data_IF_061408524567
#
_entry.id   IF_061408524567
#
_cell.length_a   1.000
_cell.length_b   1.000
_cell.length_c   1.000
_cell.angle_alpha   90.00
_cell.angle_beta   90.00
_cell.angle_gamma   90.00
#
_symmetry.space_group_name_H-M   'P 1'
#
loop_
_entity.id
_entity.type
_entity.pdbx_description
1 polymer ?
#
# COMPACT_ATOMS: atom_id res chain seq x y z
N UNK A 1 20.32 16.53 -23.35
CA UNK A 1 20.12 15.72 -24.47
C UNK A 1 19.56 13.96 -23.66
N UNK A 2 19.93 13.72 -22.81
CA UNK A 2 19.02 12.06 -22.65
C UNK A 2 17.66 12.30 -21.92
N UNK A 3 17.42 13.18 -20.80
CA UNK A 3 16.54 13.26 -20.67
C UNK A 3 14.79 14.17 -21.77
N UNK A 4 15.60 15.02 -22.72
CA UNK A 4 14.56 15.28 -23.81
C UNK A 4 14.05 13.79 -24.46
N UNK A 5 14.93 12.70 -25.24
CA UNK A 5 14.93 11.99 -25.74
C UNK A 5 13.58 10.96 -24.71
N UNK A 6 14.12 10.52 -23.62
CA UNK A 6 13.25 9.89 -22.78
C UNK A 6 11.81 10.41 -22.40
N UNK A 7 11.54 12.05 -22.69
CA UNK A 7 10.38 12.59 -22.77
C UNK A 7 9.15 12.00 -23.99
N UNK A 8 10.25 12.47 -25.06
CA UNK A 8 9.78 11.95 -26.77
C UNK A 8 9.20 10.60 -26.40
N UNK A 9 10.76 9.32 -26.20
CA UNK A 9 10.07 7.94 -25.75
C UNK A 9 8.93 7.93 -25.13
N UNK A 10 8.40 8.35 -24.07
CA UNK A 10 7.12 8.77 -23.13
C UNK A 10 6.14 8.75 -24.18
N UNK A 11 5.87 9.92 -24.61
CA UNK A 11 5.29 10.67 -25.70
C UNK A 11 4.93 10.20 -26.92
N UNK A 12 5.90 9.03 -27.41
CA UNK A 12 5.50 8.26 -28.59
C UNK A 12 4.93 6.97 -28.14
N UNK A 13 4.96 6.43 -27.09
CA UNK A 13 4.05 5.09 -26.51
C UNK A 13 2.37 5.76 -26.02
N UNK A 14 2.89 6.71 -25.31
CA UNK A 14 1.11 7.53 -25.27
C UNK A 14 0.49 7.26 -26.67
N UNK A 15 1.11 8.35 -27.33
CA UNK A 15 0.22 8.59 -28.62
C UNK A 15 -0.14 7.09 -29.43
N UNK A 16 1.09 6.20 -29.43
CA UNK A 16 0.96 4.53 -30.20
C UNK A 16 -0.19 3.78 -29.69
N UNK A 17 -0.57 4.15 -28.27
CA UNK A 17 -1.79 3.41 -27.54
C UNK A 17 -3.37 4.11 -28.02
N UNK A 18 -3.24 5.74 -28.21
CA UNK A 18 -4.03 6.17 -28.80
C UNK A 18 -4.22 5.75 -29.93
N UNK A 19 -3.86 5.99 -31.17
CA UNK A 19 -3.62 5.61 -32.56
C UNK A 19 -4.18 4.29 -32.70
N UNK A 20 -3.59 3.21 -31.67
CA UNK A 20 -4.50 2.06 -31.87
C UNK A 20 -5.67 1.52 -30.83
N UNK A 21 -6.18 2.65 -30.02
CA UNK A 21 -7.55 2.68 -29.34
C UNK A 21 -8.41 3.01 -30.71
N UNK A 22 -7.64 4.27 -31.27
CA UNK A 22 -8.85 4.68 -32.60
C UNK A 22 -9.09 3.78 -33.75
N UNK A 23 -8.09 2.94 -34.02
CA UNK A 23 -8.26 1.98 -34.96
C UNK A 23 -9.19 0.92 -34.80
N UNK A 24 -9.36 0.83 -33.38
CA UNK A 24 -9.76 -0.43 -32.76
C UNK A 24 -11.23 -0.96 -33.38
N UNK A 25 -11.67 -1.75 -33.88
CA UNK A 25 -12.59 -2.08 -34.32
C UNK A 25 -12.54 -3.76 -34.12
N UNK A 26 -14.00 -4.46 -34.05
CA UNK A 26 -13.74 -5.66 -33.85
C UNK A 26 -13.34 -6.96 -34.69
N UNK A 27 -13.79 -6.54 -36.15
CA UNK A 27 -12.66 -7.00 -37.11
C UNK A 27 -11.69 -6.88 -37.64
N UNK A 28 -10.72 -6.43 -36.78
CA UNK A 28 -9.32 -5.63 -37.59
C UNK A 28 -8.45 -6.30 -36.90
N UNK A 29 -7.59 -7.20 -38.31
CA UNK A 29 -7.02 -8.15 -37.77
C UNK A 29 -4.92 -7.12 -37.72
N UNK A 30 -4.50 -5.97 -38.05
CA UNK A 30 -3.72 -5.51 -37.45
C UNK A 30 -3.78 -5.11 -36.64
N UNK A 31 -4.50 -5.16 -35.28
CA UNK A 31 -4.30 -4.79 -33.95
C UNK A 31 -3.40 -6.69 -33.39
N UNK A 32 -3.37 -7.40 -33.89
CA UNK A 32 -2.76 -8.38 -33.72
C UNK A 32 -1.19 -8.20 -34.12
N UNK A 33 -1.06 -7.58 -34.44
CA UNK A 33 0.66 -7.29 -34.95
C UNK A 33 1.10 -6.19 -33.93
N UNK A 34 0.41 -4.93 -34.05
CA UNK A 34 0.64 -3.79 -33.56
C UNK A 34 0.55 -3.67 -31.74
N UNK A 35 0.06 -5.01 -31.05
CA UNK A 35 0.18 -4.87 -29.72
C UNK A 35 1.11 -5.46 -29.30
N UNK A 36 1.95 -6.85 -29.66
CA UNK A 36 2.62 -7.35 -29.33
C UNK A 36 3.97 -6.08 -29.36
N UNK A 37 3.99 -5.14 -30.72
CA UNK A 37 5.26 -4.34 -30.99
C UNK A 37 4.59 -3.44 -29.59
N UNK A 38 3.71 -2.69 -29.10
CA UNK A 38 3.14 -1.72 -28.72
C UNK A 38 3.94 -2.12 -27.16
N UNK A 39 3.42 -3.73 -26.50
CA UNK A 39 3.86 -3.90 -25.30
C UNK A 39 5.07 -4.15 -25.05
N UNK A 40 5.97 -4.74 -25.97
CA UNK A 40 7.79 -4.88 -25.92
C UNK A 40 8.27 -3.79 -25.94
N UNK A 41 7.65 -2.50 -26.83
CA UNK A 41 8.35 -1.60 -26.36
C UNK A 41 8.04 -0.43 -24.85
N UNK A 42 7.08 -0.31 -24.65
CA UNK A 42 6.59 -0.34 -23.16
C UNK A 42 7.57 -1.15 -22.12
N UNK A 43 7.67 -2.30 -22.32
CA UNK A 43 8.71 -3.09 -21.50
C UNK A 43 10.34 -2.64 -21.88
N UNK A 44 10.86 -2.46 -22.89
CA UNK A 44 11.86 -1.91 -23.33
C UNK A 44 12.61 -0.72 -22.35
N UNK A 45 10.86 0.12 -22.69
CA UNK A 45 11.63 1.76 -22.03
C UNK A 45 11.14 1.45 -20.47
N UNK A 46 10.44 0.65 -20.07
CA UNK A 46 10.39 0.72 -18.56
C UNK A 46 11.45 -0.40 -18.02
N UNK A 47 12.08 -1.11 -18.45
CA UNK A 47 13.15 -1.65 -18.66
C UNK A 47 14.60 -0.66 -18.35
N UNK A 48 14.74 0.24 -19.25
CA UNK A 48 15.49 1.29 -19.20
C UNK A 48 15.62 1.97 -18.13
N UNK A 49 14.31 2.75 -17.87
CA UNK A 49 14.12 3.87 -16.42
C UNK A 49 14.38 3.02 -15.51
N UNK A 50 13.96 1.68 -15.35
CA UNK A 50 14.12 0.91 -14.10
C UNK A 50 15.87 1.14 -13.78
N UNK A 51 16.30 0.74 -14.80
CA UNK A 51 18.47 0.35 -14.60
C UNK A 51 18.60 2.10 -14.33
N UNK A 52 17.95 2.77 -14.93
CA UNK A 52 18.06 4.34 -14.40
C UNK A 52 17.87 4.82 -12.85
N UNK A 53 17.20 3.83 -12.59
CA UNK A 53 16.36 4.40 -11.55
C UNK A 53 17.42 3.91 -10.39
N UNK A 54 17.64 2.72 -10.50
CA UNK A 54 18.97 1.55 -9.72
C UNK A 54 20.15 2.58 -9.46
N UNK A 55 20.60 2.88 -10.37
CA UNK A 55 22.12 3.50 -10.85
C UNK A 55 22.13 5.06 -10.51
N UNK A 56 20.97 5.83 -10.37
CA UNK A 56 21.26 7.31 -10.39
C UNK A 56 21.61 7.84 -9.39
N UNK A 57 20.74 7.33 -8.38
CA UNK A 57 21.24 7.56 -6.63
C UNK A 57 21.24 9.23 -6.15
N UNK A 58 20.15 9.63 -6.83
CA UNK A 58 19.80 11.04 -6.27
C UNK A 58 20.30 12.50 -7.56
N UNK A 59 20.46 12.03 -8.13
CA UNK A 59 21.19 13.14 -9.27
C UNK A 59 19.88 13.64 -9.64
N UNK A 60 19.87 14.81 -10.30
CA UNK A 60 18.70 15.51 -10.62
C UNK A 60 17.99 14.28 -11.76
N UNK A 61 18.55 13.94 -12.46
CA UNK A 61 18.03 12.70 -13.29
C UNK A 61 17.34 11.70 -13.05
N UNK A 62 17.67 11.38 -11.54
CA UNK A 62 16.74 10.52 -10.64
C UNK A 62 15.65 10.74 -10.47
N UNK A 63 14.88 12.24 -10.11
CA UNK A 63 13.74 12.35 -9.92
C UNK A 63 13.08 12.84 -11.74
N UNK A 64 13.69 13.05 -12.37
CA UNK A 64 13.16 13.18 -13.88
C UNK A 64 13.08 11.70 -14.31
N UNK A 65 13.50 10.41 -14.24
CA UNK A 65 13.64 9.05 -14.57
C UNK A 65 12.14 8.61 -13.76
N UNK A 66 11.92 9.01 -12.75
CA UNK A 66 11.21 8.98 -11.36
C UNK A 66 9.77 9.66 -11.81
N UNK A 67 9.90 10.61 -12.48
CA UNK A 67 8.48 11.27 -12.82
C UNK A 67 8.07 10.97 -14.34
N UNK A 68 9.01 10.32 -14.62
CA UNK A 68 8.35 9.98 -16.25
C UNK A 68 7.91 8.74 -15.98
N UNK A 69 8.43 8.01 -15.80
CA UNK A 69 7.94 6.61 -15.56
C UNK A 69 6.75 6.22 -14.67
N UNK A 70 6.48 7.23 -13.45
CA UNK A 70 4.93 7.61 -12.61
C UNK A 70 3.90 8.08 -14.14
N UNK A 71 4.14 9.14 -14.64
CA UNK A 71 3.57 9.83 -15.63
C UNK A 71 3.07 8.88 -16.67
N UNK A 72 4.58 8.04 -17.52
CA UNK A 72 4.15 6.68 -18.39
C UNK A 72 2.47 6.22 -17.79
N UNK A 73 2.88 5.22 -16.62
CA UNK A 73 2.17 4.40 -16.31
C UNK A 73 0.88 4.96 -16.11
N UNK A 74 0.35 6.16 -15.25
CA UNK A 74 -0.62 6.50 -14.92
C UNK A 74 -1.84 7.15 -16.55
N UNK A 75 -0.89 8.19 -17.23
CA UNK A 75 -1.57 8.33 -18.28
C UNK A 75 -1.84 7.72 -18.89
N UNK A 76 -1.25 6.50 -18.95
CA UNK A 76 -1.54 5.00 -20.36
C UNK A 76 -2.49 4.50 -19.72
N UNK A 77 -2.60 4.13 -18.55
CA UNK A 77 -3.46 3.20 -18.05
C UNK A 77 -4.93 3.91 -17.85
N UNK A 78 -5.15 5.43 -17.67
CA UNK A 78 -5.79 6.46 -17.85
C UNK A 78 -6.61 6.18 -19.43
N UNK A 79 -5.74 6.42 -20.24
CA UNK A 79 -6.51 6.15 -21.65
C UNK A 79 -6.95 4.60 -21.84
N UNK A 80 -6.62 3.63 -21.00
CA UNK A 80 -6.86 2.07 -21.37
C UNK A 80 -8.39 1.86 -20.67
N UNK A 81 -8.46 2.87 -19.82
CA UNK A 81 -10.05 2.22 -18.92
C UNK A 81 -10.95 2.23 -19.53
N UNK A 82 -11.17 3.15 -20.71
CA UNK A 82 -12.48 3.24 -21.23
C UNK A 82 -12.69 1.71 -22.15
N UNK A 83 -11.26 1.77 -23.05
CA UNK A 83 -11.35 0.97 -23.87
C UNK A 83 -11.35 -0.57 -24.04
N UNK A 84 -10.59 -0.85 -22.91
CA UNK A 84 -10.67 -2.35 -21.93
C UNK A 84 -11.96 -2.73 -21.58
N UNK A 85 -12.93 -1.51 -21.59
CA UNK A 85 -14.56 -1.77 -20.97
C UNK A 85 -15.14 -2.49 -22.42
N UNK A 86 -14.59 -2.05 -23.24
CA UNK A 86 -15.41 -2.29 -24.82
C UNK A 86 -14.50 -3.20 -25.04
N UNK A 87 -13.29 -3.70 -25.42
CA UNK A 87 -12.72 -4.44 -25.81
C UNK A 87 -11.93 -5.08 -25.31
N UNK A 88 -12.07 -6.57 -24.54
CA UNK A 88 -10.97 -7.27 -23.28
C UNK A 88 -9.59 -7.50 -24.04
N UNK A 89 -9.53 -7.82 -25.49
CA UNK A 89 -7.95 -7.63 -26.03
C UNK A 89 -6.94 -6.82 -25.43
N UNK A 90 -7.41 -5.24 -24.98
CA UNK A 90 -6.61 -4.43 -24.35
C UNK A 90 -6.36 -4.56 -23.00
N UNK A 91 -7.07 -5.60 -22.11
CA UNK A 91 -6.50 -5.75 -20.82
C UNK A 91 -4.77 -6.35 -21.08
N UNK A 92 -4.06 -7.28 -22.12
CA UNK A 92 -2.91 -7.31 -22.81
C UNK A 92 -2.12 -6.33 -22.28
N UNK A 93 -2.33 -5.24 -22.73
CA UNK A 93 -1.62 -3.93 -22.92
C UNK A 93 -1.48 -3.10 -21.09
N UNK A 94 -2.32 -3.69 -20.48
CA UNK A 94 -2.13 -3.01 -18.70
C UNK A 94 0.11 -3.03 -18.63
N UNK A 95 -0.15 -1.63 -18.29
CA UNK A 95 1.04 -1.78 -17.56
C UNK A 95 1.26 -1.84 -16.01
N UNK A 96 1.60 -2.97 -15.48
CA UNK A 96 1.33 -3.38 -14.22
C UNK A 96 2.57 -3.36 -13.81
N UNK A 97 2.55 -3.10 -12.15
CA UNK A 97 4.44 -3.43 -12.06
C UNK A 97 4.48 -4.19 -10.89
N UNK A 98 4.77 -5.60 -11.44
CA UNK A 98 4.42 -6.63 -10.51
C UNK A 98 6.34 -7.31 -9.89
N UNK A 99 6.81 -6.70 -10.87
CA UNK A 99 8.28 -6.96 -10.68
C UNK A 99 8.60 -5.96 -9.02
N UNK A 100 9.01 -6.72 -8.26
CA UNK A 100 9.53 -6.28 -6.35
C UNK A 100 10.45 -5.84 -6.47
N UNK A 101 11.69 -5.81 -7.45
CA UNK A 101 12.89 -5.10 -7.14
C UNK A 101 12.37 -3.76 -7.84
N UNK A 102 11.61 -3.56 -8.91
CA UNK A 102 11.21 -1.77 -9.44
C UNK A 102 10.21 -1.53 -8.51
N UNK A 103 9.43 -2.31 -7.77
CA UNK A 103 8.28 -2.07 -6.43
C UNK A 103 9.13 -1.31 -5.83
N UNK A 104 10.48 -1.91 -5.00
CA UNK A 104 11.62 -1.76 -4.18
C UNK A 104 11.91 -0.27 -4.36
N UNK A 105 12.78 -0.68 -5.71
CA UNK A 105 13.40 0.62 -6.53
C UNK A 105 12.68 2.08 -6.36
N UNK A 106 11.35 2.27 -6.68
CA UNK A 106 10.04 3.38 -6.48
C UNK A 106 10.43 3.78 -4.96
N UNK A 107 10.24 2.90 -3.81
CA UNK A 107 10.07 2.79 -2.51
C UNK A 107 11.48 3.13 -2.09
N UNK A 108 12.56 2.72 -2.60
CA UNK A 108 13.98 3.63 -2.27
C UNK A 108 14.20 5.12 -2.49
N UNK A 109 13.77 4.87 -3.78
CA UNK A 109 13.31 6.37 -4.11
C UNK A 109 13.05 7.74 -3.64
N UNK A 110 11.56 7.43 -2.93
CA UNK A 110 10.85 8.33 -2.16
C UNK A 110 11.25 8.17 -0.75
N UNK A 111 11.80 7.13 -0.31
CA UNK A 111 12.29 7.05 1.15
C UNK A 111 13.94 7.99 1.24
N UNK A 112 14.65 7.81 0.41
CA UNK A 112 15.84 8.83 0.40
C UNK A 112 15.82 9.67 -0.08
N UNK A 113 14.75 9.95 -1.31
CA UNK A 113 15.14 11.28 -2.23
C UNK A 113 14.33 12.36 -2.19
N UNK A 114 13.18 11.46 -1.61
CA UNK A 114 11.58 12.56 -1.37
C UNK A 114 11.48 12.93 -0.03
N UNK A 115 11.29 12.04 0.90
CA UNK A 115 10.42 11.92 2.42
C UNK A 115 11.59 12.12 3.25
N UNK A 116 12.70 11.96 3.17
CA UNK A 116 13.84 12.18 3.99
C UNK A 116 14.94 13.72 3.86
N UNK A 117 14.29 14.02 2.71
CA UNK A 117 15.58 15.00 1.77
C UNK A 117 14.72 16.41 2.06
N UNK A 118 15.15 16.91 3.05
CA UNK A 118 14.97 18.61 3.13
C UNK A 118 15.06 19.57 2.97
N UNK A 119 16.09 19.51 1.52
CA UNK A 119 16.29 20.72 0.77
C UNK A 119 15.11 20.82 -0.18
N UNK A 120 14.42 19.73 -0.60
CA UNK A 120 13.45 19.12 -1.76
C UNK A 120 12.36 20.57 -0.70
N UNK A 121 11.81 21.49 -1.74
CA UNK A 121 9.94 21.88 -1.06
C UNK A 121 9.13 20.84 -0.85
N UNK A 122 8.57 21.56 0.23
CA UNK A 122 7.42 20.42 0.52
C UNK A 122 6.45 20.27 -0.37
N UNK A 123 6.30 21.17 -1.49
CA UNK A 123 5.20 21.04 -2.20
C UNK A 123 5.59 20.09 -3.25
N UNK A 124 7.17 20.29 -4.20
CA UNK A 124 7.21 18.82 -4.49
C UNK A 124 7.18 17.35 -3.83
N UNK A 125 7.85 17.58 -2.71
CA UNK A 125 7.72 16.30 -1.65
C UNK A 125 6.52 15.74 -1.94
N UNK A 126 5.22 16.76 -1.80
CA UNK A 126 4.32 15.92 -1.77
C UNK A 126 3.82 15.70 -3.09
N UNK A 127 4.06 16.39 -4.31
CA UNK A 127 3.66 15.90 -5.57
C UNK A 127 4.28 14.70 -5.95
N UNK A 128 5.46 14.41 -5.69
CA UNK A 128 5.86 12.85 -5.73
C UNK A 128 5.22 11.64 -4.78
N UNK A 129 5.44 11.92 -3.84
CA UNK A 129 4.38 11.37 -3.06
C UNK A 129 2.69 11.04 -3.44
N UNK A 130 1.92 11.81 -4.14
CA UNK A 130 0.93 11.67 -4.87
C UNK A 130 0.84 10.91 -5.83
N UNK A 131 2.18 11.26 -7.01
CA UNK A 131 2.29 10.46 -8.27
C UNK A 131 2.70 8.49 -7.44
N UNK A 132 3.11 8.44 -6.80
CA UNK A 132 3.24 7.08 -6.18
C UNK A 132 2.10 6.44 -5.10
N UNK A 133 0.96 7.31 -4.56
CA UNK A 133 -0.13 7.50 -4.77
C UNK A 133 -1.18 6.82 -5.50
N UNK A 134 -1.13 7.61 -6.50
CA UNK A 134 -1.42 7.62 -7.79
C UNK A 134 -1.61 6.32 -8.54
N UNK A 135 -0.23 5.36 -8.46
CA UNK A 135 0.45 4.35 -9.06
C UNK A 135 -0.57 3.52 -8.48
N UNK A 136 -0.82 2.59 -7.09
CA UNK A 136 -1.65 2.28 -6.51
C UNK A 136 -3.17 2.56 -6.86
N UNK A 137 -3.52 3.63 -6.97
CA UNK A 137 -4.81 3.95 -7.34
C UNK A 137 -5.79 3.15 -8.22
N UNK A 138 -4.36 3.74 -9.23
CA UNK A 138 -5.03 3.08 -11.19
C UNK A 138 -4.80 1.78 -11.40
N UNK A 139 -4.44 1.01 -10.06
CA UNK A 139 -3.80 -0.65 -10.21
C UNK A 139 -2.91 -0.74 -11.04
N UNK A 140 -1.91 0.08 -11.19
CA UNK A 140 -0.45 -0.39 -11.81
C UNK A 140 0.84 -0.78 -10.59
N UNK A 141 0.32 -0.43 -9.05
CA UNK A 141 1.27 -0.98 -8.05
C UNK A 141 0.26 -1.74 -7.22
N UNK A 142 0.81 -2.61 -6.82
CA UNK A 142 -0.06 -3.35 -6.02
C UNK A 142 -0.50 -2.53 -4.43
N UNK A 143 -1.77 -3.01 -3.88
CA UNK A 143 -1.86 -2.05 -2.80
C UNK A 143 -1.54 -2.11 -1.14
N UNK A 144 -0.58 -3.15 -1.35
CA UNK A 144 0.53 -3.24 -0.35
C UNK A 144 1.90 -2.17 -0.08
N UNK A 145 1.81 -1.50 -1.61
CA UNK A 145 2.88 -0.83 -1.72
C UNK A 145 2.66 0.68 -0.55
N UNK A 146 1.33 0.50 -0.78
CA UNK A 146 1.03 2.07 0.27
C UNK A 146 1.47 2.05 1.57
N UNK A 147 1.76 1.22 2.15
CA UNK A 147 1.77 0.94 3.24
C UNK A 147 3.80 1.37 3.89
N UNK A 148 3.86 1.53 2.20
CA UNK A 148 5.11 2.26 2.54
C UNK A 148 5.42 3.98 3.09
N UNK A 149 4.27 4.30 2.17
CA UNK A 149 4.05 5.59 2.39
C UNK A 149 3.15 5.84 4.14
N UNK A 150 2.20 4.85 4.08
CA UNK A 150 1.61 5.79 5.20
C UNK A 150 2.38 5.30 6.63
N UNK A 151 3.63 4.02 6.73
CA UNK A 151 4.38 4.40 7.65
C UNK A 151 4.66 5.59 8.14
N UNK A 152 5.10 6.92 7.34
CA UNK A 152 4.96 8.10 8.09
C UNK A 152 4.18 9.11 8.38
N UNK A 153 2.99 8.15 8.47
CA UNK A 153 1.79 8.84 8.98
C UNK A 153 2.06 9.42 10.72
N UNK A 154 2.71 8.70 11.51
CA UNK A 154 2.97 8.83 12.87
C UNK A 154 4.01 10.17 12.76
N UNK A 155 5.24 10.30 12.01
CA UNK A 155 6.46 10.94 12.12
C UNK A 155 5.89 12.54 11.24
N UNK A 156 5.26 12.12 10.23
CA UNK A 156 5.10 13.66 9.35
C UNK A 156 3.66 13.92 9.26
N UNK A 157 2.87 13.65 9.83
CA UNK A 157 1.52 13.65 9.86
C UNK A 157 1.20 15.35 9.55
N UNK A 158 1.84 16.38 9.59
CA UNK A 158 1.50 17.48 9.22
C UNK A 158 1.86 17.91 7.48
N UNK A 159 3.08 16.84 7.14
CA UNK A 159 3.42 17.05 5.52
C UNK A 159 3.01 15.99 4.86
N UNK A 160 2.79 15.15 5.59
CA UNK A 160 2.13 13.94 4.23
C UNK A 160 0.78 13.31 4.66
N UNK A 161 -0.06 13.40 5.88
CA UNK A 161 -1.15 13.38 6.73
C UNK A 161 -2.49 13.52 5.41
N UNK A 162 -2.52 14.57 5.08
CA UNK A 162 -3.50 14.76 4.26
C UNK A 162 -3.89 13.95 3.00
N UNK A 163 -2.15 13.72 2.15
CA UNK A 163 -2.69 12.93 1.10
C UNK A 163 -2.96 11.49 1.72
N UNK A 164 -2.38 10.84 2.80
CA UNK A 164 -2.57 9.38 3.49
C UNK A 164 -3.94 9.65 3.84
N UNK A 165 -4.19 10.56 4.55
CA UNK A 165 -5.99 10.38 4.60
C UNK A 165 -7.09 10.14 3.33
N UNK A 166 -6.64 11.10 2.60
CA UNK A 166 -6.88 11.49 1.16
C UNK A 166 -7.16 10.07 0.88
N UNK A 167 -6.09 9.04 0.57
CA UNK A 167 -5.71 7.91 0.08
C UNK A 167 -7.09 6.76 0.88
N UNK A 168 -6.65 6.94 2.28
CA UNK A 168 -7.69 6.00 3.50
C UNK A 168 -9.63 6.24 2.82
N UNK A 169 -9.30 7.41 2.66
CA UNK A 169 -10.86 7.82 2.24
C UNK A 169 -11.30 6.87 0.95
N UNK A 170 -10.54 7.57 -0.09
CA UNK A 170 -10.68 6.43 -1.59
C UNK A 170 -10.34 4.68 -1.04
N UNK A 171 -9.93 4.26 -0.44
CA UNK A 171 -10.09 2.89 0.10
C UNK A 171 -11.45 2.46 0.76
N UNK A 172 -11.54 3.38 1.94
CA UNK A 172 -13.17 3.26 2.13
C UNK A 172 -14.36 3.38 1.60
N UNK A 173 -14.24 3.73 -0.05
CA UNK A 173 -15.09 3.86 -0.85
C UNK A 173 -14.87 3.36 -1.60
N UNK A 174 -13.89 1.92 -1.65
CA UNK A 174 -14.17 0.64 -2.87
C UNK A 174 -14.83 -0.03 -2.60
N UNK A 175 -15.33 -1.23 -3.19
CA UNK A 175 -16.64 -1.89 -3.32
C UNK A 175 -16.02 -3.27 -2.06
N UNK A 176 -14.65 -3.70 -1.77
CA UNK A 176 -14.66 -3.89 -0.78
C UNK A 176 -13.91 -3.41 0.88
N UNK A 177 -14.98 -3.41 1.22
CA UNK A 177 -14.73 -3.14 2.74
C UNK A 177 -13.63 -3.22 3.78
N UNK A 178 -13.13 -4.30 3.54
CA UNK A 178 -11.90 -5.08 3.62
C UNK A 178 -10.63 -4.30 3.51
N UNK A 179 -10.68 -3.59 2.34
CA UNK A 179 -9.29 -3.37 1.70
C UNK A 179 -8.28 -1.84 2.90
N UNK A 180 -9.08 -1.23 3.23
CA UNK A 180 -8.51 -0.24 4.15
C UNK A 180 -8.43 -1.08 5.97
N UNK A 181 -8.74 -1.80 5.90
CA UNK A 181 -8.66 -2.86 7.40
C UNK A 181 -7.54 -3.13 7.18
N UNK A 182 -7.24 -4.19 6.02
CA UNK A 182 -5.84 -5.26 5.49
C UNK A 182 -4.84 -3.82 5.58
N UNK A 183 -5.14 -2.61 4.43
CA UNK A 183 -3.67 -1.61 4.53
C UNK A 183 -3.55 -1.46 5.99
N UNK A 184 -4.41 -0.95 6.98
CA UNK A 184 -4.08 -0.55 8.58
C UNK A 184 -3.05 -1.85 9.21
N UNK A 185 -3.53 -3.03 9.02
CA UNK A 185 -2.33 -4.16 9.39
C UNK A 185 -1.54 -4.14 8.74
N UNK A 186 -1.36 -4.31 7.11
CA UNK A 186 -0.26 -4.10 6.48
C UNK A 186 0.91 -3.08 6.95
N UNK A 187 0.31 -1.66 7.10
CA UNK A 187 1.39 -1.05 7.53
C UNK A 187 1.42 -0.85 8.76
N UNK A 188 1.07 -1.89 9.26
CA UNK A 188 1.55 -1.85 10.87
C UNK A 188 2.87 -2.70 10.88
N UNK A 189 2.35 -3.70 10.21
CA UNK A 189 3.36 -5.40 9.82
C UNK A 189 4.96 -4.65 9.47
N UNK A 190 4.64 -3.62 8.24
CA UNK A 190 5.81 -3.28 7.58
C UNK A 190 6.85 -2.55 8.74
N UNK A 191 6.47 -1.44 9.53
CA UNK A 191 6.78 -1.12 10.74
C UNK A 191 7.58 -1.95 11.79
N UNK A 192 6.62 -2.93 12.03
CA UNK A 192 7.11 -4.14 13.03
C UNK A 192 8.25 -5.02 12.18
N UNK A 193 8.16 -5.64 11.02
CA UNK A 193 9.13 -5.88 10.98
C UNK A 193 10.52 -5.67 10.41
N UNK A 194 10.37 -3.96 10.21
CA UNK A 194 11.31 -3.68 10.11
C UNK A 194 12.55 -3.27 11.58
N UNK A 195 11.36 -3.06 12.77
CA UNK A 195 11.84 -3.40 14.35
C UNK A 195 12.47 -4.76 14.87
N UNK A 196 11.82 -5.84 13.94
CA UNK A 196 12.37 -7.31 14.53
C UNK A 196 13.77 -7.64 13.71
N UNK A 197 13.48 -7.02 12.27
CA UNK A 197 14.45 -7.40 11.45
C UNK A 197 15.73 -6.39 12.51
N UNK A 198 16.07 -5.76 12.83
CA UNK A 198 17.23 -4.89 13.55
C UNK A 198 17.20 -4.98 14.94
N UNK A 199 16.47 -5.61 15.43
CA UNK A 199 16.80 -5.82 17.28
C UNK A 199 16.27 -7.48 17.63
N UNK A 200 15.67 -8.11 16.76
CA UNK A 200 15.50 -9.52 16.36
C UNK A 200 14.05 -9.78 17.54
N UNK A 201 13.56 -8.69 17.94
CA UNK A 201 12.45 -8.52 19.03
C UNK A 201 12.16 -7.15 19.20
N UNK A 202 10.77 -6.75 19.77
CA UNK A 202 10.10 -5.69 19.77
C UNK A 202 10.19 -5.99 21.55
N UNK A 203 10.97 -4.56 22.13
CA UNK A 203 10.50 -4.68 23.49
C UNK A 203 9.66 -3.28 23.50
N UNK A 204 8.53 -3.72 24.03
CA UNK A 204 7.58 -2.83 24.41
C UNK A 204 7.60 -1.29 25.13
N UNK A 205 8.79 -1.40 25.87
CA UNK A 205 8.92 0.19 26.13
C UNK A 205 9.82 0.96 25.49
N UNK A 206 10.60 0.49 23.91
CA UNK A 206 11.27 1.20 23.17
C UNK A 206 10.20 2.32 22.92
N UNK A 207 11.05 3.41 22.06
CA UNK A 207 10.63 4.31 21.22
C UNK A 207 9.95 4.03 19.82
N UNK A 208 10.30 2.37 19.44
CA UNK A 208 10.26 1.80 18.21
C UNK A 208 8.42 1.30 18.36
N UNK A 209 8.53 0.98 19.45
CA UNK A 209 6.86 0.42 20.03
C UNK A 209 6.01 1.40 20.51
N UNK A 210 6.69 2.83 20.89
CA UNK A 210 5.88 3.51 20.60
C UNK A 210 5.50 4.41 19.61
N UNK A 211 6.39 4.34 18.48
CA UNK A 211 6.01 4.54 17.16
C UNK A 211 4.85 4.29 16.41
N UNK A 212 4.71 2.67 16.61
CA UNK A 212 3.78 1.64 16.68
C UNK A 212 2.50 2.42 17.30
N UNK A 213 2.33 2.00 18.45
CA UNK A 213 1.30 2.53 19.23
C UNK A 213 0.76 4.32 18.55
N UNK A 214 1.99 5.31 18.14
CA UNK A 214 0.95 6.22 18.04
C UNK A 214 0.23 6.33 16.63
N UNK A 215 0.76 5.41 15.55
CA UNK A 215 0.68 4.92 14.54
C UNK A 215 -0.78 4.37 14.16
N UNK A 216 -0.97 3.22 14.63
CA UNK A 216 -2.19 2.85 15.42
C UNK A 216 -3.31 3.92 16.10
N UNK A 217 -3.02 4.71 17.23
CA UNK A 217 -3.97 6.05 17.25
C UNK A 217 -4.41 6.57 16.41
N UNK A 218 -3.50 6.71 15.51
CA UNK A 218 -4.04 8.02 14.41
C UNK A 218 -4.61 7.56 13.52
N UNK A 219 -4.75 6.20 12.84
CA UNK A 219 -5.34 5.15 12.19
C UNK A 219 -6.39 5.39 12.69
N UNK A 220 -6.77 4.62 14.38
CA UNK A 220 -8.24 5.22 14.92
C UNK A 220 -8.68 5.99 14.74
N UNK A 221 -8.13 7.09 15.08
CA UNK A 221 -9.00 8.62 15.21
C UNK A 221 -9.61 8.85 13.67
N UNK A 222 -9.24 8.28 12.38
CA UNK A 222 -9.62 8.31 11.59
C UNK A 222 -11.15 8.21 11.32
N UNK A 223 -12.14 9.11 10.81
CA UNK A 223 -13.28 9.22 10.73
C UNK A 223 -14.63 7.86 10.45
N UNK A 224 -12.83 6.80 9.54
CA UNK A 224 -13.98 5.60 9.26
C UNK A 224 -13.83 4.58 10.65
N UNK A 225 -13.28 4.75 11.66
CA UNK A 225 -12.85 4.04 12.88
C UNK A 225 -13.64 4.16 14.02
N UNK A 226 -14.81 5.73 13.72
CA UNK A 226 -15.31 5.90 14.53
C UNK A 226 -16.95 5.55 14.48
N UNK A 227 -16.96 5.11 13.19
CA UNK A 227 -18.34 4.86 12.47
C UNK A 227 -18.95 3.70 13.68
N UNK A 228 -20.59 3.61 14.00
CA UNK A 228 -20.85 3.07 14.96
C UNK A 228 -21.65 1.56 14.28
N UNK A 229 -21.39 1.49 12.78
CA UNK A 229 -21.91 0.83 11.77
C UNK A 229 -20.45 -0.32 11.69
N UNK A 230 -19.40 0.21 12.05
CA UNK A 230 -18.13 -0.84 11.48
C UNK A 230 -17.89 -1.80 11.94
N UNK A 231 -17.87 -3.02 10.89
CA UNK A 231 -17.36 -4.17 11.46
C UNK A 231 -15.86 -4.55 11.52
N UNK A 232 -15.40 -3.84 12.28
CA UNK A 232 -14.15 -4.25 12.99
C UNK A 232 -13.44 -5.69 13.08
N UNK A 233 -14.31 -7.05 12.83
CA UNK A 233 -13.68 -8.20 13.46
C UNK A 233 -12.04 -8.79 12.55
N UNK A 234 -12.52 -8.36 11.09
CA UNK A 234 -11.75 -8.41 9.99
C UNK A 234 -10.09 -7.89 10.22
N UNK A 235 -10.45 -6.99 11.23
CA UNK A 235 -8.88 -6.09 11.35
C UNK A 235 -8.36 -6.78 12.19
N UNK A 236 -9.06 -7.35 13.18
CA UNK A 236 -8.55 -8.82 14.56
C UNK A 236 -7.88 -9.88 13.59
N UNK A 237 -9.08 -10.46 12.29
CA UNK A 237 -8.57 -11.84 11.38
C UNK A 237 -7.46 -11.53 10.56
N UNK A 238 -6.92 -10.27 10.26
CA UNK A 238 -5.64 -10.19 9.29
C UNK A 238 -4.69 -10.36 10.17
N UNK A 239 -5.02 -9.08 11.71
CA UNK A 239 -3.84 -9.05 12.67
C UNK A 239 -3.59 -10.73 13.45
N UNK A 240 -4.34 -11.43 13.87
CA UNK A 240 -4.05 -13.01 13.83
C UNK A 240 -3.39 -13.39 12.72
N UNK A 241 -4.08 -13.22 11.49
CA UNK A 241 -2.97 -13.80 10.58
C UNK A 241 -1.24 -13.68 10.38
N UNK A 242 -1.72 -12.32 10.33
CA UNK A 242 -0.05 -11.97 10.92
C UNK A 242 0.84 -12.48 12.09
N UNK A 243 0.69 -12.15 13.24
CA UNK A 243 1.06 -12.45 14.13
C UNK A 243 1.37 -14.06 14.63
N UNK A 244 0.50 -14.95 14.20
CA UNK A 244 0.53 -16.37 14.22
C UNK A 244 1.45 -17.08 13.05
N UNK A 245 2.23 -16.39 11.91
CA UNK A 245 3.16 -16.41 11.60
C UNK A 245 4.00 -17.25 12.02
N UNK A 246 4.54 -16.41 12.56
CA UNK A 246 6.14 -17.12 13.24
C UNK A 246 5.84 -17.04 14.81
N UNK A 247 6.92 -17.34 15.58
CA UNK A 247 6.89 -16.65 17.27
C UNK A 247 7.44 -15.89 17.55
N UNK A 248 8.50 -15.10 16.38
CA UNK A 248 8.79 -13.52 16.53
C UNK A 248 7.74 -12.88 16.56
N UNK A 249 6.47 -13.34 15.89
CA UNK A 249 5.40 -12.26 16.04
C UNK A 249 4.46 -11.68 16.56
N UNK A 250 4.57 -13.04 18.00
CA UNK A 250 3.40 -12.75 18.91
C UNK A 250 3.39 -11.75 19.74
N UNK A 251 4.63 -11.16 19.86
CA UNK A 251 4.26 -9.83 20.09
C UNK A 251 3.81 -8.87 19.71
N UNK A 252 3.85 -8.92 18.46
CA UNK A 252 2.31 -8.24 17.55
C UNK A 252 1.08 -7.77 18.25
N UNK A 253 0.78 -8.95 18.55
CA UNK A 253 -0.68 -9.04 19.95
C UNK A 253 -0.79 -8.12 20.82
N UNK A 254 0.24 -7.63 21.46
CA UNK A 254 0.27 -6.74 22.25
C UNK A 254 -0.66 -5.55 22.06
N UNK A 255 -0.10 -4.85 20.08
CA UNK A 255 -0.79 -4.08 19.48
C UNK A 255 -2.36 -4.15 18.71
N UNK A 256 -2.73 -5.06 18.91
CA UNK A 256 -4.04 -5.88 19.09
C UNK A 256 -5.17 -5.36 19.49
N UNK A 257 -4.72 -4.93 21.00
CA UNK A 257 -5.75 -4.58 21.95
C UNK A 257 -6.57 -3.04 21.33
N UNK A 258 -5.87 -2.30 20.83
CA UNK A 258 -6.39 -1.45 20.20
C UNK A 258 -7.81 -1.70 19.50
N UNK A 259 -7.69 -2.45 18.77
CA UNK A 259 -8.68 -3.23 17.39
C UNK A 259 -9.63 -3.92 18.26
N UNK A 260 -9.17 -4.85 19.63
CA UNK A 260 -10.04 -4.92 20.61
C UNK A 260 -11.07 -3.82 21.14
N UNK A 261 -10.70 -3.02 21.64
CA UNK A 261 -11.55 -1.58 21.94
C UNK A 261 -12.46 -1.20 21.08
N UNK A 262 -12.69 -1.42 19.83
CA UNK A 262 -13.45 -1.05 18.69
C UNK A 262 -14.53 -2.28 18.25
N UNK A 263 -14.31 -3.25 18.92
CA UNK A 263 -15.85 -4.31 19.04
C UNK A 263 -16.59 -4.09 20.45
N UNK A 264 -17.80 -4.77 19.67
CA UNK A 264 -18.98 -4.90 20.82
C UNK A 264 -18.34 -6.17 21.71
N UNK A 265 -19.65 -6.85 22.21
CA UNK A 265 -19.77 -8.20 22.88
C UNK A 265 -20.08 -8.71 22.49
N UNK A 266 -20.88 -8.74 21.34
CA UNK A 266 -21.17 -9.57 20.34
C UNK A 266 -20.07 -9.96 19.28
N UNK A 267 -19.21 -9.46 19.36
CA UNK A 267 -18.38 -9.35 17.73
C UNK A 267 -17.00 -10.10 18.85
N UNK A 268 -16.70 -9.24 19.61
CA UNK A 268 -15.75 -9.85 20.72
C UNK A 268 -15.69 -11.63 21.12
N UNK A 269 -17.32 -12.20 21.27
CA UNK A 269 -16.97 -13.70 21.33
C UNK A 269 -16.81 -14.26 19.82
N UNK A 270 -17.27 -13.29 19.01
CA UNK A 270 -17.57 -14.22 17.86
C UNK A 270 -15.34 -14.70 17.40
N UNK A 271 -14.98 -13.13 17.98
CA UNK A 271 -13.39 -13.05 17.61
C UNK A 271 -12.46 -13.90 18.66
N UNK A 272 -13.23 -14.00 19.75
CA UNK A 272 -12.60 -14.77 20.58
C UNK A 272 -12.70 -16.56 20.66
N UNK A 273 -13.72 -16.98 19.52
CA UNK A 273 -14.15 -18.05 19.14
C UNK A 273 -13.12 -18.51 17.84
N UNK A 274 -13.20 -17.43 16.80
CA UNK A 274 -11.68 -17.52 15.65
C UNK A 274 -10.84 -17.53 16.20
N UNK A 275 -10.17 -17.03 17.34
CA UNK A 275 -8.95 -16.51 18.37
C UNK A 275 -8.44 -18.29 18.68
N UNK A 276 -9.50 -18.59 19.57
CA UNK A 276 -9.30 -20.17 20.06
C UNK A 276 -8.72 -21.15 19.17
N UNK A 277 -9.53 -21.06 17.91
CA UNK A 277 -9.49 -22.00 17.05
C UNK A 277 -7.86 -21.95 16.10
N UNK A 278 -7.25 -20.54 16.45
CA UNK A 278 -6.21 -20.38 15.40
C UNK A 278 -4.89 -20.49 15.71
N UNK A 279 -4.72 -20.40 17.45
CA UNK A 279 -3.70 -20.16 18.28
C UNK A 279 -3.32 -21.61 18.20
N UNK A 280 -2.05 -21.66 17.81
CA UNK A 280 -1.10 -22.96 17.59
C UNK A 280 -1.05 -23.79 18.52
N UNK A 281 -0.93 -25.31 18.99
CA UNK A 281 -0.83 -26.12 19.95
C UNK A 281 0.23 -25.76 21.11
N UNK A 282 1.11 -25.29 20.59
CA UNK A 282 2.51 -24.43 21.54
C UNK A 282 2.73 -23.53 22.01
N UNK A 283 2.14 -22.47 21.40
CA UNK A 283 1.95 -21.28 21.69
C UNK A 283 1.07 -20.82 22.90
N UNK A 284 0.17 -21.63 23.18
CA UNK A 284 -1.10 -20.97 23.74
C UNK A 284 -1.19 -20.32 25.30
N UNK A 285 -0.10 -20.47 25.71
CA UNK A 285 1.01 -20.36 26.95
C UNK A 285 1.74 -19.19 26.87
N UNK A 286 2.20 -18.33 25.44
CA UNK A 286 2.51 -16.98 25.55
C UNK A 286 2.14 -16.08 25.45
N UNK A 287 2.88 -15.24 26.54
CA UNK A 287 2.58 -14.10 27.46
C UNK A 287 1.47 -13.12 26.39
N UNK A 288 2.16 -12.59 25.30
CA UNK A 288 0.91 -11.87 24.70
C UNK A 288 -0.20 -12.76 23.77
N UNK A 289 -0.45 -14.09 23.64
CA UNK A 289 -1.71 -14.50 23.59
C UNK A 289 -2.27 -14.55 24.66
N UNK A 290 -1.80 -14.80 25.95
CA UNK A 290 -2.77 -14.97 26.89
C UNK A 290 -3.01 -13.33 27.21
N UNK A 291 -2.37 -12.58 26.94
CA UNK A 291 -2.90 -10.91 27.03
C UNK A 291 -3.84 -11.02 26.58
N UNK A 292 -4.00 -11.26 25.16
CA UNK A 292 -5.31 -11.19 23.89
C UNK A 292 -6.02 -12.04 24.78
N UNK A 293 -6.14 -13.11 25.11
CA UNK A 293 -6.81 -13.92 25.15
C UNK A 293 -7.99 -13.57 26.03
N UNK A 294 -6.83 -13.28 27.47
CA UNK A 294 -7.71 -12.58 28.69
C UNK A 294 -8.63 -11.38 28.31
N UNK A 295 -7.97 -10.54 27.32
CA UNK A 295 -8.91 -9.08 26.72
C UNK A 295 -9.80 -9.38 26.55
N UNK A 296 -9.66 -10.41 25.02
CA UNK A 296 -11.15 -10.40 24.64
C UNK A 296 -11.96 -11.07 25.53
N UNK A 297 -11.96 -11.85 26.61
CA UNK A 297 -13.03 -11.91 27.92
C UNK A 297 -13.37 -11.10 28.55
N UNK A 298 -12.51 -10.07 28.86
CA UNK A 298 -13.14 -8.91 29.23
C UNK A 298 -14.17 -7.92 28.72
N UNK A 299 -15.70 -8.73 28.60
CA UNK A 299 -16.69 -7.88 28.47
C UNK A 299 -17.22 -6.56 29.01
N UNK A 300 -17.77 -5.57 28.40
CA UNK A 300 -17.93 -4.31 29.36
C UNK A 300 -18.97 -4.52 29.89
N UNK A 301 -19.24 -3.91 31.40
CA UNK A 301 -20.02 -4.10 32.19
C UNK A 301 -20.93 -3.50 31.61
N UNK A 302 -22.15 -4.51 31.31
CA UNK A 302 -23.73 -4.38 30.80
C UNK A 302 -24.38 -3.11 31.83
N UNK A 303 -24.53 -1.63 30.89
CA UNK A 303 -24.63 -0.24 30.53
C UNK A 303 -26.54 -0.85 31.49
N UNK A 304 -26.73 -1.36 32.90
CA UNK A 304 -27.99 -1.75 33.47
C UNK A 304 -28.78 -0.56 33.53
N UNK A 305 -29.39 -0.34 32.45
CA UNK A 305 -31.01 0.24 32.38
C UNK A 305 -31.19 1.57 32.65
#
# INVERSE_FOLDING_TARGET
IRDNLLCCCKWYLIWSLRDLIDIARPSNTELQKEFPQLSRTCKEYVGTCFRMLDSLNGQPLHIKVYNLLCHLHITYMEDLEGPIKLFKQFEELKLTINDGQLQNSLVSFLDKHVISNTEMSLHDRRAHVVQFVNLVHHNILPTQCLAYVFKYYYAYNKEFGPIIESSLMSMAAAPDENVILMMVVYTLSVIYENVITKRGAIDLRTEDANNIKLLLKQFLAFKVFRSSNGKFQKLLYFSFNYAFKDESKYSFLYFVKYFIDLLDDEDKREVLEFFKKKIPSGPAKNDAVLFVGNYLKQMKPSAAA
#
